data_IF_296433429895
#
_entry.id   IF_296433429895
#
_cell.length_a   1.000
_cell.length_b   1.000
_cell.length_c   1.000
_cell.angle_alpha   90.00
_cell.angle_beta   90.00
_cell.angle_gamma   90.00
#
_symmetry.space_group_name_H-M   'P 1'
#
loop_
_entity.id
_entity.type
_entity.pdbx_description
1 polymer ?
#
# COMPACT_ATOMS: atom_id res chain seq x y z
N UNK A 1 1.33 -12.12 -12.93
CA UNK A 1 1.06 -10.90 -13.21
C UNK A 1 2.63 -10.76 -13.46
N UNK A 2 3.00 -9.70 -14.40
CA UNK A 2 4.49 -9.31 -14.82
C UNK A 2 4.42 -7.45 -14.25
N UNK A 3 5.87 -7.39 -13.38
CA UNK A 3 6.09 -5.67 -13.01
C UNK A 3 7.83 -5.92 -13.41
N UNK A 4 8.12 -4.47 -13.98
CA UNK A 4 9.13 -4.19 -14.47
C UNK A 4 9.57 -2.89 -13.72
N UNK A 5 10.54 -3.19 -13.00
CA UNK A 5 11.23 -1.84 -12.24
C UNK A 5 12.23 -1.22 -13.14
N UNK A 6 12.23 0.41 -13.11
CA UNK A 6 13.35 1.05 -13.74
C UNK A 6 13.91 1.69 -12.45
N UNK A 7 15.51 1.10 -12.21
CA UNK A 7 16.04 2.20 -10.97
C UNK A 7 17.30 2.17 -11.19
N UNK A 8 18.07 3.10 -10.58
CA UNK A 8 19.39 2.75 -11.01
C UNK A 8 19.71 1.97 -9.52
N UNK A 9 19.06 1.77 -8.71
CA UNK A 9 19.79 0.74 -7.18
C UNK A 9 19.22 -0.70 -7.48
N UNK A 10 19.23 -1.60 -8.44
CA UNK A 10 18.51 -2.48 -9.13
C UNK A 10 18.82 -3.81 -7.88
N UNK A 11 20.11 -3.92 -7.47
CA UNK A 11 20.04 -4.86 -6.23
C UNK A 11 19.44 -4.88 -4.76
N UNK A 12 18.93 -3.66 -4.54
CA UNK A 12 18.48 -3.27 -2.93
C UNK A 12 16.82 -3.57 -3.82
N UNK A 13 16.66 -3.45 -4.85
CA UNK A 13 15.29 -3.96 -5.41
C UNK A 13 15.05 -5.47 -5.33
N UNK A 14 15.84 -5.95 -5.72
CA UNK A 14 15.86 -7.51 -5.67
C UNK A 14 16.08 -7.75 -4.73
N UNK A 15 16.92 -7.40 -3.58
CA UNK A 15 17.07 -8.33 -2.47
C UNK A 15 16.18 -8.04 -1.86
N UNK A 16 15.23 -7.07 -1.35
CA UNK A 16 13.74 -6.73 -1.10
C UNK A 16 12.92 -7.72 -0.99
N UNK A 17 12.46 -7.75 -2.26
CA UNK A 17 11.52 -8.50 -3.42
C UNK A 17 11.65 -10.12 -3.11
N UNK A 18 12.87 -10.53 -3.28
CA UNK A 18 13.14 -11.79 -2.91
C UNK A 18 12.67 -12.26 -1.50
N UNK A 19 12.15 -11.61 -0.61
CA UNK A 19 12.11 -11.69 0.68
C UNK A 19 10.32 -11.41 1.49
N UNK A 20 10.11 -12.34 2.44
CA UNK A 20 8.37 -12.19 2.97
C UNK A 20 7.69 -13.11 2.12
N UNK A 21 6.12 -12.51 1.87
CA UNK A 21 5.07 -12.29 0.87
C UNK A 21 5.67 -12.05 -0.63
N UNK A 22 5.96 -11.27 -0.44
CA UNK A 22 6.66 -10.88 -1.94
C UNK A 22 7.66 -11.86 -2.89
N UNK A 23 8.86 -12.04 -2.15
CA UNK A 23 9.40 -13.21 -2.40
C UNK A 23 8.85 -14.38 -3.08
N UNK A 24 7.70 -15.26 -1.69
CA UNK A 24 6.83 -15.95 -2.07
C UNK A 24 5.88 -15.91 -3.28
N UNK A 25 5.33 -14.86 -3.61
CA UNK A 25 4.59 -14.79 -4.64
C UNK A 25 5.64 -15.14 -6.03
N UNK A 26 6.77 -14.62 -5.92
CA UNK A 26 7.80 -14.68 -7.33
C UNK A 26 8.31 -16.15 -7.25
N UNK A 27 8.57 -16.52 -5.99
CA UNK A 27 9.08 -18.32 -5.98
C UNK A 27 8.20 -19.18 -6.21
N UNK A 28 6.81 -19.19 -6.37
CA UNK A 28 5.83 -19.87 -6.69
C UNK A 28 5.48 -19.27 -8.03
N UNK A 29 5.54 -18.22 -8.79
CA UNK A 29 5.62 -18.31 -10.27
C UNK A 29 4.23 -17.59 -10.03
N UNK A 30 3.74 -16.80 -8.87
CA UNK A 30 2.34 -16.19 -9.45
C UNK A 30 2.62 -14.86 -9.77
N UNK A 31 3.94 -14.02 -9.47
CA UNK A 31 4.43 -13.07 -10.19
C UNK A 31 5.69 -13.02 -10.84
N UNK A 32 5.94 -12.02 -11.69
CA UNK A 32 7.23 -12.09 -12.23
C UNK A 32 7.66 -10.58 -11.78
N UNK A 33 8.62 -10.62 -11.53
CA UNK A 33 9.75 -9.31 -11.23
C UNK A 33 11.17 -9.04 -12.28
N UNK A 34 10.71 -8.33 -13.17
CA UNK A 34 11.91 -7.54 -13.84
C UNK A 34 12.73 -6.66 -13.36
N UNK A 35 14.04 -5.97 -13.54
CA UNK A 35 14.87 -4.50 -12.83
C UNK A 35 15.64 -3.95 -13.91
N UNK A 36 15.37 -3.29 -14.36
CA UNK A 36 15.92 -2.60 -15.50
C UNK A 36 17.06 -1.28 -14.83
N UNK A 37 18.32 -0.88 -15.36
CA UNK A 37 19.32 -0.03 -14.78
C UNK A 37 19.04 0.59 -15.74
N UNK A 38 18.91 1.82 -16.33
CA UNK A 38 19.11 3.44 -16.87
C UNK A 38 20.89 3.56 -17.34
N UNK A 39 21.26 3.13 -16.52
CA UNK A 39 23.30 3.02 -16.89
C UNK A 39 23.43 1.95 -18.19
N UNK A 40 22.47 1.09 -18.47
CA UNK A 40 23.05 -0.26 -19.11
C UNK A 40 22.71 1.03 -20.45
N UNK A 41 21.75 1.68 -20.23
CA UNK A 41 21.11 2.23 -21.84
C UNK A 41 21.70 3.52 -22.22
N UNK A 42 23.06 3.72 -21.79
CA UNK A 42 23.73 4.50 -22.37
C UNK A 42 24.75 4.49 -22.95
N UNK A 43 25.51 5.36 -23.77
CA UNK A 43 26.36 5.64 -25.04
C UNK A 43 27.89 5.88 -24.11
N UNK A 44 28.00 6.21 -23.11
CA UNK A 44 28.94 7.00 -22.91
C UNK A 44 29.87 6.17 -21.37
N UNK A 45 31.25 6.05 -21.45
CA UNK A 45 31.68 5.03 -21.03
C UNK A 45 31.43 5.45 -19.31
N UNK A 46 31.07 6.52 -18.91
CA UNK A 46 30.90 7.09 -17.51
C UNK A 46 29.38 6.79 -17.43
N UNK A 47 28.43 6.20 -18.17
CA UNK A 47 26.92 5.58 -17.71
C UNK A 47 26.49 6.40 -17.08
N UNK A 48 26.67 7.42 -18.09
CA UNK A 48 26.04 9.06 -17.58
C UNK A 48 24.47 9.00 -17.64
N UNK A 49 23.83 9.26 -16.02
CA UNK A 49 22.42 9.36 -16.34
C UNK A 49 21.62 10.51 -15.68
N UNK A 50 22.49 11.31 -15.28
CA UNK A 50 22.03 12.62 -15.02
C UNK A 50 22.89 13.77 -15.44
N UNK A 51 21.85 14.62 -15.32
CA UNK A 51 22.78 16.23 -15.55
C UNK A 51 22.32 17.12 -14.89
N UNK A 52 22.47 18.31 -14.83
CA UNK A 52 22.32 19.89 -14.20
C UNK A 52 20.42 20.34 -14.66
N UNK A 53 19.98 20.92 -13.94
CA UNK A 53 18.94 21.20 -14.42
C UNK A 53 19.16 22.57 -15.49
N UNK A 54 18.18 23.09 -16.49
CA UNK A 54 18.14 24.24 -17.22
C UNK A 54 17.91 25.30 -16.11
N UNK A 55 17.85 26.44 -16.64
CA UNK A 55 17.28 27.49 -15.29
C UNK A 55 18.22 27.33 -14.04
N UNK A 56 19.48 26.92 -13.77
CA UNK A 56 19.77 26.64 -12.82
C UNK A 56 19.56 26.17 -11.49
N UNK A 57 19.91 26.22 -10.15
CA UNK A 57 19.72 25.65 -9.18
C UNK A 57 20.70 24.36 -8.91
N UNK A 58 20.00 24.01 -7.65
CA UNK A 58 21.82 22.91 -7.15
C UNK A 58 20.68 21.43 -7.66
N UNK A 59 21.40 20.62 -7.47
CA UNK A 59 21.24 18.66 -7.98
C UNK A 59 21.20 18.61 -9.40
N UNK A 60 20.54 17.49 -9.39
CA UNK A 60 20.81 17.02 -10.90
C UNK A 60 19.24 16.15 -11.01
N UNK A 61 19.50 16.36 -12.75
CA UNK A 61 17.86 15.18 -13.32
C UNK A 61 17.93 14.25 -13.56
N UNK A 62 17.85 13.46 -14.14
CA UNK A 62 17.78 12.21 -14.43
C UNK A 62 17.56 12.57 -16.08
N UNK A 63 18.83 12.11 -16.59
CA UNK A 63 18.12 12.39 -18.45
C UNK A 63 17.12 11.32 -19.15
N UNK A 64 16.31 12.24 -20.40
CA UNK A 64 15.52 11.85 -20.79
C UNK A 64 15.70 10.28 -21.62
N UNK A 65 16.91 10.42 -21.96
CA UNK A 65 17.53 9.16 -23.18
C UNK A 65 17.91 8.43 -22.76
N UNK A 66 18.39 8.36 -21.71
CA UNK A 66 18.86 6.58 -21.34
C UNK A 66 17.37 6.23 -20.70
N UNK A 67 16.81 7.08 -19.98
CA UNK A 67 15.09 6.07 -19.66
C UNK A 67 14.44 6.01 -20.94
N UNK A 68 14.62 6.69 -21.91
CA UNK A 68 13.94 5.85 -23.01
C UNK A 68 14.36 5.21 -23.55
N UNK A 69 15.71 4.61 -23.90
CA UNK A 69 16.07 3.57 -24.53
C UNK A 69 15.52 2.41 -23.25
N UNK A 70 15.53 2.48 -22.02
CA UNK A 70 15.37 1.58 -21.25
C UNK A 70 13.64 1.08 -21.65
N UNK A 71 12.81 2.15 -21.62
CA UNK A 71 11.52 1.69 -21.84
C UNK A 71 11.10 1.07 -23.31
N UNK A 72 12.26 1.12 -24.32
CA UNK A 72 11.75 0.88 -25.62
C UNK A 72 12.82 -0.69 -25.49
N UNK A 73 13.28 -0.85 -25.01
CA UNK A 73 14.37 -2.92 -25.10
C UNK A 73 13.06 -3.38 -23.94
N UNK A 74 12.27 -2.79 -23.01
CA UNK A 74 10.91 -3.24 -22.36
C UNK A 74 10.20 -3.65 -22.81
N UNK A 75 9.54 -2.51 -23.99
CA UNK A 75 8.81 -2.45 -25.57
C UNK A 75 9.07 -3.60 -26.59
N UNK A 76 10.43 -3.86 -26.99
CA UNK A 76 10.98 -4.67 -27.79
C UNK A 76 10.56 -6.22 -27.10
N UNK A 77 10.73 -6.42 -26.04
CA UNK A 77 10.18 -7.49 -25.32
C UNK A 77 9.02 -8.03 -24.98
N UNK A 78 7.87 -7.13 -25.04
CA UNK A 78 6.47 -7.02 -25.49
C UNK A 78 6.48 -7.36 -23.98
N UNK A 79 6.52 -7.04 -22.66
CA UNK A 79 6.46 -6.44 -21.36
C UNK A 79 6.01 -5.22 -20.93
N UNK A 80 5.93 -4.05 -21.50
CA UNK A 80 6.10 -2.56 -20.63
C UNK A 80 4.98 -3.01 -20.34
N UNK A 81 3.61 -2.78 -20.78
CA UNK A 81 2.42 -2.88 -19.97
C UNK A 81 1.84 -1.32 -19.16
N UNK A 82 1.66 -0.95 -19.01
CA UNK A 82 1.41 0.58 -17.73
C UNK A 82 2.39 1.02 -17.68
N UNK A 83 2.83 2.08 -17.65
CA UNK A 83 3.70 2.89 -17.31
C UNK A 83 3.53 4.48 -16.46
N UNK A 84 4.17 4.01 -15.06
CA UNK A 84 4.23 4.57 -13.79
C UNK A 84 5.46 5.64 -13.50
N UNK A 85 5.25 6.84 -13.17
CA UNK A 85 6.54 7.31 -12.72
C UNK A 85 6.09 7.85 -10.69
N UNK A 86 7.15 7.28 -10.15
CA UNK A 86 6.75 7.50 -8.55
C UNK A 86 7.40 8.76 -8.62
N UNK A 87 6.27 9.61 -7.58
CA UNK A 87 6.76 10.93 -7.96
C UNK A 87 5.53 11.58 -6.86
N UNK A 88 6.07 13.00 -5.94
CA UNK A 88 5.31 13.33 -4.88
C UNK A 88 3.94 13.70 -5.05
N UNK A 89 4.41 14.40 -6.82
CA UNK A 89 2.90 14.81 -7.56
C UNK A 89 1.72 13.78 -8.16
N UNK A 90 1.97 12.48 -8.07
CA UNK A 90 1.23 11.42 -8.78
C UNK A 90 -0.35 11.35 -7.29
N UNK A 91 -0.99 10.80 -8.35
CA UNK A 91 -2.03 10.39 -7.40
C UNK A 91 -1.64 9.41 -6.31
N UNK A 92 -2.08 9.66 -5.11
CA UNK A 92 -1.74 9.10 -4.17
C UNK A 92 -1.84 7.64 -3.69
N UNK A 93 -1.44 6.59 -3.83
CA UNK A 93 -1.76 5.43 -3.71
C UNK A 93 -2.56 4.89 -2.75
N UNK A 94 -3.82 3.90 -2.83
CA UNK A 94 -4.36 3.62 -2.08
C UNK A 94 -5.06 1.93 -2.05
N UNK A 95 -5.84 1.05 -1.51
CA UNK A 95 -5.90 -0.64 -1.36
C UNK A 95 -6.43 -0.64 -2.27
N UNK A 96 -7.81 0.41 -2.80
CA UNK A 96 -8.39 0.28 -4.02
C UNK A 96 -7.28 0.22 -5.07
N UNK A 97 -6.66 0.86 -5.92
CA UNK A 97 -5.76 0.87 -6.99
C UNK A 97 -4.72 -0.64 -6.82
N UNK A 98 -4.58 -1.06 -5.34
CA UNK A 98 -3.43 -1.84 -5.43
C UNK A 98 -4.83 -3.18 -5.70
N UNK A 99 -6.13 -3.51 -5.32
CA UNK A 99 -6.81 -4.46 -5.93
C UNK A 99 -7.08 -4.25 -7.20
N UNK A 100 -7.54 -3.40 -7.99
CA UNK A 100 -7.60 -3.01 -9.29
C UNK A 100 -6.36 -3.53 -10.11
N UNK A 101 -4.89 -3.17 -9.54
CA UNK A 101 -3.94 -3.29 -10.30
C UNK A 101 -3.46 -5.20 -10.28
N UNK A 102 -4.25 -5.83 -9.26
CA UNK A 102 -3.99 -7.62 -9.20
C UNK A 102 -5.23 -7.93 -9.42
N UNK A 103 -6.03 -7.56 -10.02
CA UNK A 103 -6.84 -8.09 -10.95
C UNK A 103 -6.73 -8.01 -12.52
N UNK A 104 -6.04 -7.24 -12.59
CA UNK A 104 -5.40 -6.59 -13.92
C UNK A 104 -4.39 -7.94 -14.69
N UNK A 105 -4.50 -8.30 -15.74
CA UNK A 105 -3.72 -9.33 -16.37
C UNK A 105 -2.69 -8.17 -17.14
N UNK A 106 -2.10 -7.18 -16.67
CA UNK A 106 -1.28 -6.28 -18.08
C UNK A 106 -0.06 -6.14 -16.81
N UNK A 107 1.22 -5.81 -17.52
CA UNK A 107 2.28 -6.00 -16.74
C UNK A 107 2.31 -4.20 -16.61
N UNK A 108 3.25 -4.14 -15.76
CA UNK A 108 3.26 -2.45 -14.74
C UNK A 108 4.69 -2.54 -15.07
N UNK A 109 5.12 -0.97 -15.52
CA UNK A 109 6.09 -0.44 -15.19
C UNK A 109 5.94 0.79 -14.51
N UNK A 110 7.74 0.66 -13.68
CA UNK A 110 7.43 1.68 -12.47
C UNK A 110 8.61 2.32 -12.89
N UNK A 111 8.67 3.35 -13.16
CA UNK A 111 10.02 4.38 -13.02
C UNK A 111 10.24 5.21 -11.73
N UNK A 112 11.46 4.60 -11.09
CA UNK A 112 11.92 5.14 -9.87
C UNK A 112 12.87 6.51 -10.46
N UNK A 113 12.51 7.36 -9.93
CA UNK A 113 13.32 8.67 -10.00
C UNK A 113 14.24 8.96 -8.60
N UNK A 114 15.25 10.00 -9.19
CA UNK A 114 16.41 10.01 -8.47
C UNK A 114 16.78 11.68 -8.62
N UNK A 115 17.47 12.16 -7.32
CA UNK A 115 18.08 13.66 -7.50
C UNK A 115 16.98 14.48 -7.58
N UNK A 116 16.70 15.48 -8.68
CA UNK A 116 15.53 16.39 -8.24
C UNK A 116 14.69 15.98 -9.12
N UNK A 117 14.23 14.61 -9.69
CA UNK A 117 13.16 13.94 -11.10
C UNK A 117 14.16 13.62 -11.98
N UNK A 118 12.70 12.89 -12.79
CA UNK A 118 13.52 12.88 -14.07
C UNK A 118 12.81 13.94 -15.22
N UNK A 119 13.63 13.90 -16.45
CA UNK A 119 13.17 15.04 -17.45
C UNK A 119 12.01 15.16 -17.50
N UNK A 120 11.12 15.90 -17.65
CA UNK A 120 9.48 16.46 -17.73
C UNK A 120 8.95 15.87 -19.25
N UNK A 121 10.08 16.45 -20.60
CA UNK A 121 10.16 16.11 -21.42
C UNK A 121 9.98 14.22 -21.81
N UNK A 122 10.13 13.17 -20.62
CA UNK A 122 10.19 12.24 -21.27
C UNK A 122 9.09 11.42 -20.90
N UNK A 123 8.08 12.43 -19.58
CA UNK A 123 6.88 12.07 -18.80
C UNK A 123 5.60 12.33 -20.44
N UNK A 124 5.99 13.45 -20.59
CA UNK A 124 4.99 13.75 -21.72
C UNK A 124 5.09 13.16 -23.01
N UNK A 125 6.22 13.07 -23.37
CA UNK A 125 5.99 12.19 -24.67
C UNK A 125 6.04 10.68 -24.23
N UNK A 126 5.87 9.72 -22.91
CA UNK A 126 5.45 8.20 -23.39
C UNK A 126 3.54 8.44 -22.55
N UNK A 127 3.79 9.64 -22.23
CA UNK A 127 2.12 10.01 -21.50
C UNK A 127 2.18 9.51 -20.09
N UNK A 128 3.14 9.23 -19.11
CA UNK A 128 3.79 8.71 -17.74
C UNK A 128 2.70 9.55 -16.96
N UNK A 129 1.51 8.29 -16.24
CA UNK A 129 0.86 8.63 -15.40
C UNK A 129 1.74 8.42 -13.66
N UNK A 130 1.61 9.26 -13.24
CA UNK A 130 2.42 9.24 -11.59
C UNK A 130 1.41 8.88 -10.37
N UNK A 131 2.00 7.98 -9.78
CA UNK A 131 1.47 7.37 -8.48
C UNK A 131 2.40 8.12 -6.87
N UNK A 132 1.81 8.82 -6.23
CA UNK A 132 2.38 9.16 -4.68
C UNK A 132 2.00 8.20 -3.70
N UNK A 133 2.90 7.88 -2.89
CA UNK A 133 2.85 6.95 -2.10
C UNK A 133 2.46 7.87 -0.57
N UNK A 134 2.63 8.91 -0.68
CA UNK A 134 1.88 10.30 0.39
C UNK A 134 2.85 11.85 0.28
N UNK A 135 2.04 12.70 1.55
CA UNK A 135 2.91 13.94 1.66
C UNK A 135 3.81 14.30 2.18
N UNK A 136 5.07 13.47 1.60
CA UNK A 136 6.90 13.35 2.12
C UNK A 136 7.26 13.05 0.98
N UNK A 137 8.81 13.23 1.69
CA UNK A 137 9.75 13.41 0.26
C UNK A 137 10.71 12.10 0.51
N UNK A 138 11.11 11.48 -0.32
CA UNK A 138 11.73 10.52 -0.84
C UNK A 138 13.27 10.60 -1.50
N UNK A 139 14.39 10.34 -1.22
CA UNK A 139 15.55 10.47 -1.80
C UNK A 139 15.38 9.60 -3.20
N UNK A 140 14.52 8.90 -3.38
CA UNK A 140 14.01 8.22 -4.20
C UNK A 140 13.01 7.47 -4.32
N UNK A 141 12.47 6.80 -5.93
CA UNK A 141 11.54 5.52 -6.09
C UNK A 141 11.28 4.47 -5.72
N UNK A 142 12.78 3.77 -5.12
CA UNK A 142 12.98 2.70 -4.82
C UNK A 142 11.65 2.14 -3.55
N UNK A 143 11.72 2.80 -2.63
CA UNK A 143 10.85 2.38 -1.70
C UNK A 143 9.11 2.90 -1.91
N UNK A 144 9.25 3.54 -2.94
CA UNK A 144 7.57 3.79 -3.40
C UNK A 144 6.95 2.52 -4.44
N UNK A 145 8.46 2.34 -5.12
CA UNK A 145 8.16 0.94 -5.76
C UNK A 145 7.67 -0.32 -5.24
N UNK A 146 8.63 -1.20 -3.93
CA UNK A 146 8.58 -1.85 -3.24
C UNK A 146 7.18 -1.89 -2.28
N UNK A 147 6.64 -0.53 -2.08
CA UNK A 147 5.55 -0.21 -0.95
C UNK A 147 4.16 -0.98 -2.03
N UNK A 148 4.92 -0.21 -2.86
CA UNK A 148 3.16 0.00 -4.38
C UNK A 148 3.37 -1.76 -4.84
N UNK A 149 4.73 -2.59 -4.82
CA UNK A 149 4.53 -3.73 -5.61
C UNK A 149 3.71 -4.78 -4.40
N UNK A 150 4.86 -4.45 -3.01
CA UNK A 150 3.93 -5.38 -2.12
C UNK A 150 2.64 -5.67 -1.61
N UNK A 151 2.17 -4.43 -1.87
CA UNK A 151 0.69 -3.94 -1.79
C UNK A 151 -0.30 -4.87 -2.45
N UNK A 152 -0.08 -4.60 -3.87
CA UNK A 152 -0.58 -5.01 -5.23
C UNK A 152 -0.57 -7.10 -4.98
N UNK A 153 0.48 -7.63 -5.04
CA UNK A 153 1.27 -8.79 -4.85
C UNK A 153 0.36 -9.46 -3.59
N UNK A 154 0.63 -8.82 -2.87
CA UNK A 154 -0.56 -9.52 -1.15
C UNK A 154 -1.78 -9.82 -1.52
N UNK A 155 -2.60 -9.16 -2.83
CA UNK A 155 -3.70 -9.49 -3.34
C UNK A 155 -3.82 -10.59 -4.16
N UNK A 156 -2.86 -10.51 -4.82
CA UNK A 156 -2.82 -11.90 -5.91
C UNK A 156 -3.73 -13.37 -5.38
N UNK A 157 -4.54 -14.07 -6.02
CA UNK A 157 -4.92 -15.44 -5.66
C UNK A 157 -3.68 -16.28 -5.14
N UNK A 158 -3.71 -17.25 -4.19
CA UNK A 158 -2.37 -18.03 -3.58
C UNK A 158 -1.24 -17.55 -3.27
N UNK A 159 -1.10 -16.50 -3.02
CA UNK A 159 0.20 -15.55 -2.37
C UNK A 159 -0.11 -15.56 -0.74
N UNK A 160 -0.93 -15.04 -0.26
CA UNK A 160 -1.83 -15.45 0.86
C UNK A 160 -2.12 -16.99 1.44
N UNK A 161 -1.41 -17.11 2.09
CA UNK A 161 -2.25 -18.84 2.55
C UNK A 161 -3.52 -18.83 3.03
N UNK A 162 -4.38 -18.22 3.28
CA UNK A 162 -5.24 -17.96 3.89
C UNK A 162 -6.30 -16.91 2.96
N UNK A 163 -6.79 -16.71 1.84
CA UNK A 163 -7.56 -15.85 0.85
C UNK A 163 -8.53 -15.02 2.08
N UNK A 164 -8.92 -15.27 2.94
CA UNK A 164 -9.90 -14.57 4.15
C UNK A 164 -9.19 -13.09 4.56
N UNK A 165 -8.08 -13.67 4.96
CA UNK A 165 -7.05 -12.93 5.58
C UNK A 165 -6.87 -11.60 4.50
N UNK A 166 -6.86 -11.48 3.67
CA UNK A 166 -6.95 -10.21 2.24
C UNK A 166 -8.58 -9.63 2.56
N UNK A 167 -9.08 -10.51 2.77
CA UNK A 167 -10.52 -9.47 2.72
C UNK A 167 -10.80 -8.70 4.53
N UNK A 168 -10.41 -9.40 5.10
CA UNK A 168 -10.49 -8.97 6.81
C UNK A 168 -10.04 -7.52 7.08
N UNK A 169 -8.51 -7.41 6.03
CA UNK A 169 -7.78 -6.26 6.34
C UNK A 169 -7.87 -5.21 6.32
N UNK A 170 -7.74 -4.20 6.60
CA UNK A 170 -7.96 -2.54 6.62
C UNK A 170 -7.83 -2.25 5.43
N UNK A 171 -8.71 -1.19 5.28
CA UNK A 171 -9.00 -0.51 3.77
C UNK A 171 -9.61 -1.48 2.57
N UNK A 172 -9.52 -3.38 2.97
CA UNK A 172 -10.77 -4.09 2.36
C UNK A 172 -12.05 -4.30 2.74
N UNK A 173 -12.87 -4.46 1.57
CA UNK A 173 -14.38 -4.76 1.89
C UNK A 173 -15.09 -3.85 2.01
N UNK A 174 -15.92 -3.77 2.93
CA UNK A 174 -16.42 -1.87 3.53
C UNK A 174 -15.69 -0.58 3.59
N UNK A 175 -14.44 -0.74 3.32
CA UNK A 175 -13.05 0.35 3.47
C UNK A 175 -12.88 0.61 4.97
N UNK A 176 -13.40 0.22 6.16
CA UNK A 176 -12.86 0.58 7.08
C UNK A 176 -11.42 -0.36 7.69
N UNK A 177 -11.05 0.30 8.98
CA UNK A 177 -10.10 -0.44 9.83
C UNK A 177 -10.26 -1.50 10.66
N UNK A 178 -9.05 -2.07 10.34
CA UNK A 178 -9.64 -3.34 11.47
C UNK A 178 -9.14 -3.49 12.95
N UNK A 179 -9.99 -4.38 13.67
CA UNK A 179 -10.36 -4.75 15.03
C UNK A 179 -9.30 -4.85 15.52
N UNK A 180 -8.99 -5.13 17.46
CA UNK A 180 -7.99 -5.62 17.80
C UNK A 180 -7.66 -6.59 17.68
N UNK A 181 -5.98 -7.07 17.35
CA UNK A 181 -6.12 -8.42 17.08
C UNK A 181 -5.35 -8.61 18.62
N UNK A 182 -5.33 -9.96 18.80
CA UNK A 182 -4.72 -10.54 20.37
C UNK A 182 -4.11 -11.74 20.24
N UNK A 183 -3.07 -12.37 20.84
CA UNK A 183 -2.82 -13.49 20.69
C UNK A 183 -2.67 -13.72 21.96
N UNK A 184 -1.61 -15.43 22.46
CA UNK A 184 -1.25 -15.40 23.89
C UNK A 184 -0.25 -14.99 24.41
N UNK A 185 -0.24 -14.85 25.92
CA UNK A 185 -1.03 -15.21 26.76
C UNK A 185 -2.77 -14.81 26.91
N UNK A 186 -3.29 -15.17 27.94
CA UNK A 186 -4.68 -14.15 27.99
C UNK A 186 -4.53 -13.01 28.48
N UNK A 187 -3.63 -13.18 29.88
CA UNK A 187 -3.32 -11.61 30.29
C UNK A 187 -1.69 -11.44 30.41
N UNK A 188 -1.24 -10.20 30.06
CA UNK A 188 -0.05 -9.71 30.05
C UNK A 188 0.11 -8.37 30.23
N UNK A 189 0.92 -8.22 31.84
CA UNK A 189 1.29 -7.47 32.50
C UNK A 189 -0.27 -6.24 32.32
N UNK A 190 -0.96 -7.25 33.48
CA UNK A 190 -2.57 -6.72 33.74
C UNK A 190 -3.15 -6.59 32.93
N UNK A 191 -3.23 -6.47 31.45
CA UNK A 191 -3.49 -6.70 30.33
C UNK A 191 -4.44 -8.11 29.87
N UNK A 192 -5.94 -7.67 30.01
CA UNK A 192 -6.54 -9.24 29.26
C UNK A 192 -6.63 -9.07 28.15
N UNK A 193 -7.14 -10.49 27.49
CA UNK A 193 -7.97 -10.39 26.01
C UNK A 193 -9.49 -10.38 26.36
N UNK A 194 -9.97 -9.86 25.33
CA UNK A 194 -11.39 -9.24 25.44
C UNK A 194 -12.01 -10.89 26.04
N UNK A 195 -13.01 -10.97 26.81
CA UNK A 195 -13.85 -11.87 27.14
C UNK A 195 -14.52 -12.62 26.16
N UNK A 196 -15.04 -11.87 25.32
CA UNK A 196 -15.60 -12.38 23.90
C UNK A 196 -14.81 -13.42 23.23
N UNK A 197 -13.79 -13.08 23.16
CA UNK A 197 -12.64 -13.86 22.03
C UNK A 197 -12.09 -14.76 22.64
N UNK A 198 -12.41 -15.22 24.16
CA UNK A 198 -11.92 -16.41 24.78
C UNK A 198 -13.68 -17.88 24.42
N UNK A 199 -14.60 -17.17 23.98
CA UNK A 199 -16.02 -17.88 24.29
C UNK A 199 -15.78 -19.39 23.32
N UNK A 200 -14.98 -19.15 22.11
CA UNK A 200 -15.48 -19.70 21.04
C UNK A 200 -16.25 -19.55 19.69
N UNK A 201 -17.34 -18.94 20.50
CA UNK A 201 -18.58 -18.50 19.67
C UNK A 201 -18.08 -17.25 18.37
N UNK A 202 -17.39 -17.98 17.04
CA UNK A 202 -17.52 -17.11 15.80
C UNK A 202 -18.51 -16.07 15.71
N UNK A 203 -19.62 -16.53 15.81
CA UNK A 203 -20.53 -15.18 15.71
C UNK A 203 -20.52 -13.92 16.58
N UNK A 204 -20.36 -14.05 17.98
CA UNK A 204 -20.63 -13.59 19.01
C UNK A 204 -18.64 -12.59 18.69
N UNK A 205 -18.38 -13.12 18.29
CA UNK A 205 -16.48 -12.31 17.79
C UNK A 205 -16.55 -11.90 16.71
N UNK A 206 -17.32 -12.40 15.44
CA UNK A 206 -17.17 -11.64 14.29
C UNK A 206 -17.90 -10.24 14.76
N UNK A 207 -19.39 -10.08 15.47
CA UNK A 207 -19.76 -8.92 15.55
C UNK A 207 -19.19 -8.25 16.98
N UNK A 208 -18.38 -8.93 17.92
CA UNK A 208 -17.72 -7.95 18.50
C UNK A 208 -16.64 -6.96 17.92
N UNK A 209 -15.97 -7.95 16.50
CA UNK A 209 -15.09 -7.29 15.71
C UNK A 209 -15.54 -6.48 14.71
N UNK A 210 -16.88 -6.22 14.54
CA UNK A 210 -17.22 -5.30 13.80
C UNK A 210 -17.52 -4.41 13.96
N UNK A 211 -18.30 -4.40 15.39
CA UNK A 211 -18.84 -3.04 16.16
C UNK A 211 -17.32 -2.39 16.74
N UNK A 212 -15.70 -2.82 17.12
CA UNK A 212 -14.35 -2.48 17.23
C UNK A 212 -14.29 -1.56 15.77
N UNK A 213 -14.23 -2.17 14.84
CA UNK A 213 -13.48 -1.74 13.51
C UNK A 213 -14.72 -0.35 13.42
N UNK A 214 -15.58 -0.50 13.28
CA UNK A 214 -16.33 0.69 13.23
C UNK A 214 -15.85 1.93 14.05
N UNK A 215 -16.06 1.80 15.30
CA UNK A 215 -15.74 2.55 16.47
C UNK A 215 -14.08 3.02 16.32
N UNK A 216 -12.95 2.03 16.06
CA UNK A 216 -11.89 2.45 15.52
C UNK A 216 -11.78 3.48 14.50
N UNK A 217 -12.83 3.46 13.33
CA UNK A 217 -12.79 4.05 11.65
C UNK A 217 -12.90 5.55 12.33
N UNK A 218 -13.99 5.49 13.45
CA UNK A 218 -14.80 6.72 13.12
C UNK A 218 -13.74 7.48 14.41
N UNK A 219 -13.15 6.87 15.27
CA UNK A 219 -11.98 7.25 15.99
C UNK A 219 -11.09 7.87 15.52
N UNK A 220 -10.69 7.21 14.52
CA UNK A 220 -9.04 7.41 13.93
C UNK A 220 -9.01 8.26 12.47
N UNK A 221 -10.15 7.85 11.28
CA UNK A 221 -9.79 7.43 10.27
C UNK A 221 -11.51 7.99 9.90
N UNK A 222 -11.86 9.48 10.47
CA UNK A 222 -13.65 9.47 10.41
C UNK A 222 -14.10 9.54 8.90
N UNK A 223 -12.66 10.05 7.90
CA UNK A 223 -13.44 9.82 7.03
C UNK A 223 -13.24 9.11 6.11
N UNK A 224 -13.12 7.88 6.53
CA UNK A 224 -13.66 6.51 5.91
C UNK A 224 -14.85 6.24 5.94
N UNK A 225 -15.93 6.64 7.04
CA UNK A 225 -17.19 6.75 7.56
C UNK A 225 -17.48 7.63 6.79
N UNK A 226 -18.29 7.51 5.43
CA UNK A 226 -18.54 8.42 4.29
C UNK A 226 -19.51 7.77 3.97
N UNK A 227 -20.25 6.92 3.87
CA UNK A 227 -21.17 6.38 3.09
C UNK A 227 -22.97 6.47 4.02
N UNK A 228 -23.97 6.12 3.82
CA UNK A 228 -25.20 6.49 4.89
C UNK A 228 -25.57 4.96 5.20
N UNK A 229 -24.80 4.02 4.55
CA UNK A 229 -24.77 2.76 5.29
C UNK A 229 -23.58 2.47 6.68
N UNK A 230 -22.56 2.84 6.11
CA UNK A 230 -21.75 3.02 7.13
C UNK A 230 -22.06 3.87 8.25
N UNK A 231 -22.55 5.09 8.06
CA UNK A 231 -23.30 6.02 9.10
C UNK A 231 -24.19 4.69 9.96
N UNK A 232 -25.26 4.95 9.28
CA UNK A 232 -25.98 3.60 10.24
C UNK A 232 -25.47 2.32 11.12
N UNK A 233 -24.37 1.82 10.30
CA UNK A 233 -23.99 0.75 10.76
C UNK A 233 -23.07 0.86 12.39
N UNK A 234 -22.16 1.93 12.29
CA UNK A 234 -21.47 2.79 12.97
C UNK A 234 -22.47 3.00 15.00
N UNK A 235 -23.84 4.51 14.26
CA UNK A 235 -25.04 4.27 14.93
C UNK A 235 -25.29 2.95 16.00
N UNK A 236 -25.37 1.92 15.30
CA UNK A 236 -25.46 0.36 16.08
C UNK A 236 -24.71 -0.01 16.85
N UNK A 237 -23.03 0.15 16.69
CA UNK A 237 -21.71 0.00 16.70
C UNK A 237 -22.11 0.77 18.39
N UNK A 238 -22.00 2.16 18.27
CA UNK A 238 -21.80 2.86 19.54
C UNK A 238 -22.74 2.46 19.74
N UNK A 239 -24.12 2.08 20.39
CA UNK A 239 -25.72 1.95 20.86
C UNK A 239 -25.29 0.64 21.84
N UNK A 240 -24.49 -0.52 20.86
CA UNK A 240 -23.82 -1.86 21.29
C UNK A 240 -22.79 -1.65 22.01
N UNK A 241 -21.38 -0.92 22.00
CA UNK A 241 -20.61 -0.77 22.52
C UNK A 241 -20.67 0.19 24.10
N UNK A 242 -21.73 0.84 24.34
CA UNK A 242 -22.29 1.99 25.42
C UNK A 242 -22.54 0.84 26.32
N UNK A 243 -23.43 -0.34 25.90
CA UNK A 243 -23.67 -1.63 26.98
C UNK A 243 -22.65 -2.38 27.47
N UNK A 244 -21.60 -2.15 27.06
CA UNK A 244 -20.29 -3.25 27.37
C UNK A 244 -19.75 -2.41 28.74
N UNK A 245 -19.24 -3.02 29.63
CA UNK A 245 -18.55 -2.44 30.82
C UNK A 245 -17.04 -1.64 30.39
N UNK A 246 -16.39 -1.32 31.33
CA UNK A 246 -15.63 0.15 31.47
C UNK A 246 -13.91 -0.95 30.91
N UNK A 247 -14.00 -2.35 31.86
CA UNK A 247 -12.86 -2.64 31.53
C UNK A 247 -12.77 -3.69 30.77
N UNK A 248 -14.03 -4.09 29.90
CA UNK A 248 -13.99 -4.65 28.29
C UNK A 248 -13.86 -3.72 27.58
N UNK A 249 -14.33 -2.63 27.59
CA UNK A 249 -14.09 -1.20 26.44
C UNK A 249 -12.09 -1.03 26.55
N UNK A 250 -12.04 -0.85 27.81
CA UNK A 250 -10.10 -0.71 27.97
C UNK A 250 -9.37 -2.05 27.50
N UNK A 251 -10.18 -3.13 27.05
CA UNK A 251 -9.42 -4.38 26.85
C UNK A 251 -8.95 -4.42 25.01
N UNK A 252 -10.31 -3.17 24.69
CA UNK A 252 -10.03 -2.94 23.23
C UNK A 252 -9.44 -1.83 22.86
N UNK A 253 -8.67 -1.21 23.47
CA UNK A 253 -8.27 0.13 23.93
C UNK A 253 -9.35 1.20 23.46
N UNK A 254 -10.81 1.17 23.62
CA UNK A 254 -11.80 2.31 23.39
C UNK A 254 -12.17 2.98 24.99
N UNK A 255 -11.83 3.90 24.72
CA UNK A 255 -12.91 4.75 26.20
C UNK A 255 -14.47 5.40 26.19
N UNK A 256 -15.19 5.42 27.02
CA UNK A 256 -16.24 5.47 27.21
C UNK A 256 -16.86 6.75 26.76
N UNK A 257 -15.49 8.04 26.97
CA UNK A 257 -15.79 9.40 26.98
C UNK A 257 -16.07 9.26 25.18
N UNK A 258 -14.73 9.10 24.63
CA UNK A 258 -15.04 8.75 23.30
C UNK A 258 -16.24 8.22 22.54
N UNK A 259 -17.16 7.36 23.29
CA UNK A 259 -18.09 6.60 22.45
C UNK A 259 -19.44 7.98 23.14
N UNK A 260 -19.35 8.23 23.84
CA UNK A 260 -20.20 9.43 24.20
C UNK A 260 -20.14 10.54 22.87
N UNK A 261 -19.28 10.77 23.02
CA UNK A 261 -18.73 12.06 22.11
C UNK A 261 -18.93 11.29 20.69
N UNK A 262 -18.47 10.16 20.34
CA UNK A 262 -19.23 10.05 18.91
C UNK A 262 -20.64 9.83 18.64
N UNK A 263 -21.55 9.52 19.88
CA UNK A 263 -22.78 8.93 19.59
C UNK A 263 -23.85 10.79 19.74
N UNK A 264 -23.06 11.88 20.03
CA UNK A 264 -23.12 13.29 20.07
C UNK A 264 -23.29 13.68 18.71
N UNK A 265 -22.59 13.44 18.19
CA UNK A 265 -21.82 13.98 16.48
C UNK A 265 -22.67 13.14 15.60
N UNK A 266 -22.94 11.65 15.69
CA UNK A 266 -23.34 10.90 14.85
C UNK A 266 -25.10 10.82 14.56
#
# INVERSE_FOLDING_TARGET
MLINIVTLFPQEVKNFMNSGVVGRAINADLAQLAVYNPRNYTEDFHQTVDDRPYGGGDGMILLAEPLARTIEDIELQSTLGDIYYLSPQGKTWNDVMAEKWAQQNIAKTLICGRYGGVAERFLQFYNIQEISIGDFVLSGGEIAAMAVVDSVLRKLPGVLGNSQSALEDSFSGEGLLEASQFSRPQEWKGLKVPSVLLTGNHQKILAARKVVALIKTALKRPDLVNTIDQQIDLQQAINSAISWGDEELSHWRIDRNQLIKLRENS
#
